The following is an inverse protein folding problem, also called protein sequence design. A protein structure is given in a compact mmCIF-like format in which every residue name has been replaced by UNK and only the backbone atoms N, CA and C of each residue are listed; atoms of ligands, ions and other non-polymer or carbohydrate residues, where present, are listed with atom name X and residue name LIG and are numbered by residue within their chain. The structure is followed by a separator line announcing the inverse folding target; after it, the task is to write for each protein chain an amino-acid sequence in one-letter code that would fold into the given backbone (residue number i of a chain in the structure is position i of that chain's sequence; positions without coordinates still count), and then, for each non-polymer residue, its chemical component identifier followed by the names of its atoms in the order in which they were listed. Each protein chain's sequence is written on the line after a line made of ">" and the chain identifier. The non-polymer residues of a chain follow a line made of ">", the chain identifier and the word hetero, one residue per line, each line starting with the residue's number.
data_IF_497269607965
#
_entry.id   IF_497269607965
#
_cell.length_a   1.000
_cell.length_b   1.000
_cell.length_c   1.000
_cell.angle_alpha   90.00
_cell.angle_beta   90.00
_cell.angle_gamma   90.00
#
_symmetry.space_group_name_H-M   'P 1'
#
loop_
_entity.id
_entity.type
_entity.pdbx_description
1 polymer ?
#
# COMPACT_ATOMS: atom_id res chain seq x y z
N UNK A 1 20.99 4.10 -16.13
CA UNK A 1 20.41 4.20 -14.91
C UNK A 1 22.38 3.41 -13.66
N UNK A 2 22.86 4.36 -13.11
CA UNK A 2 23.62 3.99 -12.16
C UNK A 2 22.89 3.60 -11.02
N UNK A 3 23.00 1.85 -10.89
CA UNK A 3 22.90 1.81 -9.62
C UNK A 3 23.03 2.57 -8.58
N UNK A 4 22.22 3.34 -7.92
CA UNK A 4 22.57 3.99 -6.49
C UNK A 4 22.11 3.32 -5.35
N UNK A 5 23.45 2.95 -4.74
CA UNK A 5 23.14 1.91 -3.41
C UNK A 5 21.86 2.54 -2.45
N UNK A 6 21.36 1.26 -2.52
CA UNK A 6 20.43 1.26 -1.10
C UNK A 6 20.92 2.07 -0.20
N UNK A 7 20.16 2.85 0.30
CA UNK A 7 19.85 3.23 1.53
C UNK A 7 19.99 1.79 2.76
N UNK A 8 20.90 1.56 4.02
CA UNK A 8 20.77 0.77 4.74
C UNK A 8 19.05 0.29 5.35
N UNK A 9 18.60 -1.00 5.47
CA UNK A 9 17.68 -1.07 6.31
C UNK A 9 17.76 -0.72 8.04
N UNK A 10 17.06 0.26 8.29
CA UNK A 10 17.36 1.12 9.10
C UNK A 10 16.28 1.93 9.91
N UNK A 11 16.15 1.90 10.91
CA UNK A 11 14.31 2.88 11.65
C UNK A 11 14.92 4.13 11.22
N UNK A 12 15.74 4.57 11.11
CA UNK A 12 16.33 6.14 10.51
C UNK A 12 15.85 6.16 8.33
N UNK A 13 15.92 5.04 8.05
CA UNK A 13 15.65 4.97 6.83
C UNK A 13 14.54 4.58 6.33
N UNK A 14 13.40 3.84 7.09
CA UNK A 14 12.75 2.75 6.97
C UNK A 14 11.50 3.47 7.59
N UNK A 15 11.74 4.05 8.64
CA UNK A 15 10.35 4.76 9.28
C UNK A 15 9.98 5.44 9.45
N UNK A 16 8.75 5.77 8.94
CA UNK A 16 8.16 7.90 8.94
C UNK A 16 7.02 7.94 9.67
N UNK A 17 7.50 8.53 10.43
CA UNK A 17 5.97 8.35 11.58
C UNK A 17 5.00 9.76 11.41
N UNK A 18 3.84 9.35 11.91
CA UNK A 18 2.80 10.75 12.00
C UNK A 18 2.84 11.25 10.17
N UNK A 19 2.43 10.59 9.18
CA UNK A 19 2.31 10.89 7.58
C UNK A 19 1.56 11.93 7.70
N UNK A 20 0.28 11.73 8.82
CA UNK A 20 -1.22 12.34 9.04
C UNK A 20 -1.04 13.90 9.16
N UNK A 21 0.24 14.19 10.37
CA UNK A 21 0.16 15.41 11.21
C UNK A 21 0.12 16.84 10.72
N UNK A 22 0.00 16.67 9.43
CA UNK A 22 0.43 17.97 8.24
C UNK A 22 -0.79 18.00 7.47
N UNK A 23 -1.45 19.49 7.61
CA UNK A 23 -2.44 19.56 6.37
C UNK A 23 -1.14 19.92 5.12
N UNK A 24 -2.26 20.17 4.02
CA UNK A 24 -1.40 19.93 2.70
C UNK A 24 -1.30 18.83 2.23
N UNK A 25 -0.22 18.65 0.90
CA UNK A 25 0.12 17.41 0.12
C UNK A 25 1.42 17.77 0.64
N UNK A 26 1.75 16.42 1.40
CA UNK A 26 3.44 16.34 1.65
C UNK A 26 4.26 14.80 1.09
N UNK A 27 5.43 14.82 0.90
CA UNK A 27 5.96 13.52 0.40
C UNK A 27 6.86 13.00 1.40
N UNK A 28 6.59 12.14 1.95
CA UNK A 28 7.24 10.93 3.09
C UNK A 28 8.37 10.08 2.56
N UNK A 29 8.11 9.45 1.27
CA UNK A 29 9.07 8.36 0.48
C UNK A 29 9.44 8.73 -0.77
N UNK A 30 10.62 8.89 -1.27
CA UNK A 30 11.11 8.79 -2.45
C UNK A 30 12.58 8.26 -2.07
N UNK A 31 12.86 7.88 -3.50
CA UNK A 31 14.31 7.68 -3.76
C UNK A 31 15.07 8.98 -3.15
N UNK A 32 16.76 8.29 -2.26
CA UNK A 32 16.95 9.69 -2.19
C UNK A 32 16.82 10.36 -0.97
N UNK A 33 15.20 9.91 -0.54
CA UNK A 33 15.04 10.78 0.51
C UNK A 33 15.12 9.37 1.49
N UNK A 34 14.47 8.37 1.44
CA UNK A 34 14.11 7.10 2.10
C UNK A 34 14.99 6.19 1.56
N UNK A 35 14.98 4.60 1.99
CA UNK A 35 15.52 3.27 1.16
C UNK A 35 14.70 3.08 0.23
N UNK A 36 13.66 4.12 -0.13
CA UNK A 36 13.03 3.19 -1.38
C UNK A 36 13.98 3.73 -3.27
N UNK A 37 13.37 2.87 -4.15
CA UNK A 37 13.93 2.37 -5.51
C UNK A 37 13.46 3.14 -6.42
N UNK A 38 11.88 3.01 -5.98
CA UNK A 38 11.19 3.33 -7.33
C UNK A 38 10.02 4.10 -6.09
N UNK A 39 9.89 3.60 -5.57
CA UNK A 39 8.54 3.88 -4.66
C UNK A 39 8.47 5.72 -4.16
N UNK A 40 7.34 6.36 -4.57
CA UNK A 40 7.19 7.38 -3.76
C UNK A 40 5.72 7.32 -3.16
N UNK A 41 5.64 8.02 -2.18
CA UNK A 41 4.54 7.89 -1.05
C UNK A 41 4.46 9.18 -0.27
N UNK A 42 3.40 10.21 -0.96
CA UNK A 42 2.80 11.38 -0.21
C UNK A 42 1.35 11.40 0.54
N UNK A 43 1.12 12.33 0.85
CA UNK A 43 -0.40 12.78 1.78
C UNK A 43 -0.86 13.59 1.11
N UNK A 44 -2.10 13.90 0.67
CA UNK A 44 -2.99 15.05 1.10
C UNK A 44 -3.98 15.01 1.50
N UNK A 45 -4.00 15.86 2.73
CA UNK A 45 -5.18 16.16 3.65
C UNK A 45 -5.57 17.48 3.57
N UNK A 46 -6.91 17.27 3.22
CA UNK A 46 -7.32 18.99 3.46
C UNK A 46 -8.54 19.15 3.83
N UNK A 47 -9.04 20.46 4.91
CA UNK A 47 -10.25 20.36 6.02
C UNK A 47 -10.77 20.89 4.75
N UNK A 48 -12.43 21.18 5.25
CA UNK A 48 -13.79 21.29 4.39
C UNK A 48 -13.60 22.91 3.99
N UNK A 49 -12.99 23.67 4.53
CA UNK A 49 -12.26 25.14 4.12
C UNK A 49 -11.09 24.89 2.71
N UNK A 50 -10.43 23.99 2.94
CA UNK A 50 -9.22 24.37 2.58
C UNK A 50 -8.93 24.45 0.72
N UNK A 51 -8.24 24.79 -0.09
CA UNK A 51 -8.30 25.26 -0.97
C UNK A 51 -8.29 23.97 -1.83
N UNK A 52 -8.19 23.48 -3.12
CA UNK A 52 -7.71 22.32 -4.09
C UNK A 52 -6.42 22.20 -3.66
N UNK A 53 -5.92 21.22 -4.00
CA UNK A 53 -4.51 21.00 -4.76
C UNK A 53 -4.29 20.26 -5.80
N UNK A 54 -3.68 21.25 -6.75
CA UNK A 54 -3.01 20.38 -8.45
C UNK A 54 -1.86 19.49 -7.93
N UNK A 55 -1.60 18.45 -8.48
CA UNK A 55 -0.88 17.95 -8.56
C UNK A 55 -0.40 17.42 -9.90
N UNK A 56 0.69 17.59 -10.51
CA UNK A 56 1.38 17.40 -11.45
C UNK A 56 2.59 16.11 -11.73
N UNK A 57 2.25 15.16 -11.88
CA UNK A 57 2.70 13.54 -11.84
C UNK A 57 4.23 13.34 -12.49
N UNK A 58 4.67 14.38 -13.51
CA UNK A 58 5.44 14.10 -14.46
C UNK A 58 5.58 12.78 -14.86
N UNK A 59 6.86 11.85 -14.80
CA UNK A 59 7.00 10.68 -15.22
C UNK A 59 6.72 9.38 -14.38
N UNK A 60 5.66 10.02 -13.28
CA UNK A 60 5.30 9.24 -12.29
C UNK A 60 3.62 8.98 -12.59
N UNK A 61 3.46 7.30 -12.67
CA UNK A 61 2.45 7.00 -12.60
C UNK A 61 1.71 6.95 -11.12
N UNK A 62 0.50 7.55 -10.47
CA UNK A 62 0.03 7.67 -9.06
C UNK A 62 -0.96 6.79 -9.31
N UNK A 63 -1.38 5.83 -7.92
CA UNK A 63 -2.31 5.70 -7.34
C UNK A 63 -2.67 6.63 -6.12
N UNK A 64 -3.90 7.50 -5.82
CA UNK A 64 -4.96 8.11 -5.65
C UNK A 64 -5.72 6.67 -4.32
N UNK A 65 -5.33 7.17 -3.32
CA UNK A 65 -6.14 6.51 -2.35
C UNK A 65 -6.99 7.09 -1.42
N UNK A 66 -8.07 7.22 -0.98
CA UNK A 66 -8.60 7.80 -0.07
C UNK A 66 -8.42 7.20 0.99
N UNK A 67 -8.19 7.56 2.10
CA UNK A 67 -8.38 7.40 3.32
C UNK A 67 -9.30 7.51 4.66
N UNK A 68 -9.75 8.77 4.29
CA UNK A 68 -10.88 9.31 5.47
C UNK A 68 -11.87 10.30 4.49
N UNK A 69 -12.57 10.69 5.14
CA UNK A 69 -13.69 11.61 4.39
C UNK A 69 -14.17 11.35 3.34
N UNK A 70 -14.52 12.71 2.29
CA UNK A 70 -14.86 12.57 0.95
C UNK A 70 -13.31 13.33 -0.21
N UNK A 71 -13.70 13.13 -1.08
CA UNK A 71 -12.99 14.25 -1.90
C UNK A 71 -13.28 13.87 -3.17
N UNK A 72 -13.07 15.35 -4.21
CA UNK A 72 -13.57 15.58 -5.44
C UNK A 72 -12.17 15.52 -6.58
N UNK A 73 -11.68 14.36 -7.26
CA UNK A 73 -10.53 14.80 -7.58
C UNK A 73 -10.65 14.58 -9.41
N UNK A 74 -10.11 15.96 -9.88
CA UNK A 74 -10.81 16.12 -11.42
C UNK A 74 -9.54 15.35 -11.88
N UNK A 75 -9.50 15.11 -13.24
CA UNK A 75 -8.35 14.42 -14.05
C UNK A 75 -8.33 14.30 -15.43
N UNK A 76 -8.02 14.59 -16.26
CA UNK A 76 -8.29 14.53 -18.10
C UNK A 76 -10.18 14.77 -18.12
N UNK A 77 -10.66 15.49 -17.60
CA UNK A 77 -12.09 16.63 -17.93
C UNK A 77 -13.00 15.49 -17.49
N UNK A 78 -12.73 14.45 -16.42
CA UNK A 78 -13.69 13.71 -15.66
C UNK A 78 -13.51 14.46 -13.77
N UNK A 79 -14.67 13.92 -13.25
CA UNK A 79 -14.41 14.09 -11.82
C UNK A 79 -14.96 12.89 -10.99
N UNK A 80 -14.13 12.82 -10.26
CA UNK A 80 -14.63 11.57 -9.18
C UNK A 80 -14.81 11.77 -7.98
N UNK A 81 -15.93 11.25 -7.83
CA UNK A 81 -16.49 11.72 -6.06
C UNK A 81 -15.51 10.05 -5.25
N UNK A 82 -14.10 10.19 -4.43
CA UNK A 82 -13.72 9.19 -3.97
C UNK A 82 -14.27 9.16 -2.60
N UNK A 83 -14.70 8.16 -1.78
CA UNK A 83 -14.82 7.58 -0.56
C UNK A 83 -13.55 6.79 -0.07
N UNK A 84 -13.78 6.48 1.20
CA UNK A 84 -12.60 5.80 1.97
C UNK A 84 -12.61 4.38 1.64
N UNK A 85 -10.80 3.97 0.92
CA UNK A 85 -10.69 3.15 0.07
C UNK A 85 -11.01 2.95 -1.56
N UNK A 86 -11.72 3.93 -2.39
CA UNK A 86 -12.02 4.55 -3.40
C UNK A 86 -10.52 4.31 -3.56
N UNK A 87 -10.21 3.99 -5.03
CA UNK A 87 -8.77 4.24 -5.60
C UNK A 87 -8.86 4.97 -7.43
N UNK A 88 -7.93 5.99 -7.18
CA UNK A 88 -8.00 6.08 -8.89
C UNK A 88 -6.55 5.88 -8.99
N UNK A 89 -6.29 5.30 -10.49
CA UNK A 89 -5.17 5.09 -10.92
C UNK A 89 -4.41 6.67 -11.66
N UNK A 90 -3.63 7.41 -11.93
CA UNK A 90 -3.75 8.42 -12.81
C UNK A 90 -2.44 7.81 -13.44
N UNK A 91 -1.99 8.25 -14.68
CA UNK A 91 -1.44 8.11 -15.61
C UNK A 91 0.04 9.07 -16.10
N UNK A 92 1.29 8.69 -15.85
CA UNK A 92 2.01 9.85 -16.10
C UNK A 92 1.97 10.78 -16.95
N UNK A 93 2.56 12.07 -16.53
CA UNK A 93 2.29 13.29 -17.39
C UNK A 93 0.83 13.74 -17.27
N UNK A 94 -0.39 13.16 -16.50
CA UNK A 94 -1.19 13.15 -16.12
C UNK A 94 -1.67 14.58 -15.14
N UNK A 95 -1.94 15.77 -14.97
CA UNK A 95 -2.25 16.58 -14.20
C UNK A 95 -3.55 16.25 -13.20
N UNK A 96 -3.61 16.11 -12.20
CA UNK A 96 -4.62 16.29 -11.53
C UNK A 96 -5.34 17.16 -10.45
N UNK A 97 -6.24 17.30 -9.67
CA UNK A 97 -7.10 18.43 -8.92
C UNK A 97 -7.30 17.37 -7.65
N UNK A 98 -7.08 18.13 -6.54
CA UNK A 98 -7.87 17.47 -5.71
C UNK A 98 -8.73 18.42 -4.38
N UNK A 99 -9.97 18.47 -4.36
CA UNK A 99 -10.76 19.29 -3.41
C UNK A 99 -11.38 18.43 -2.66
N UNK A 100 -11.28 19.30 -1.13
CA UNK A 100 -11.82 18.50 -0.10
C UNK A 100 -13.87 18.25 -0.29
N UNK A 101 -13.86 17.19 0.10
CA UNK A 101 -15.90 17.41 -0.09
C UNK A 101 -16.02 17.92 1.72
N UNK A 102 -17.38 18.34 2.39
CA UNK A 102 -18.00 18.74 3.29
C UNK A 102 -17.16 18.13 4.70
N UNK A 103 -16.69 17.17 4.69
CA UNK A 103 -16.06 16.70 6.30
C UNK A 103 -14.39 17.10 5.66
N UNK A 104 -14.00 17.54 4.71
CA UNK A 104 -12.63 17.04 4.70
C UNK A 104 -12.16 16.11 4.25
N UNK A 105 -11.22 15.76 3.88
CA UNK A 105 -10.45 14.77 3.34
C UNK A 105 -8.81 14.57 3.74
N UNK A 106 -8.53 13.12 3.48
CA UNK A 106 -7.45 12.31 3.28
C UNK A 106 -6.77 11.48 2.77
N UNK A 107 -6.02 11.30 1.70
CA UNK A 107 -5.74 10.82 0.73
C UNK A 107 -4.11 9.87 1.16
N UNK A 108 -3.83 8.98 0.49
CA UNK A 108 -2.56 8.59 0.24
C UNK A 108 -2.28 8.51 -1.24
N UNK A 109 -1.31 9.20 -1.27
CA UNK A 109 -0.52 9.14 -2.98
C UNK A 109 0.72 8.25 -2.90
N UNK A 110 0.67 7.46 -4.03
CA UNK A 110 1.83 6.36 -3.76
C UNK A 110 1.47 6.28 -5.54
N UNK A 111 2.77 6.44 -5.81
CA UNK A 111 3.90 6.64 -6.93
C UNK A 111 4.86 6.07 -7.15
N UNK A 112 5.30 6.07 -8.77
CA UNK A 112 6.70 5.24 -9.47
C UNK A 112 6.60 5.49 -10.76
N UNK A 113 8.06 5.88 -10.94
CA UNK A 113 8.18 6.24 -12.28
C UNK A 113 7.91 5.01 -13.50
N UNK A 114 7.55 5.60 -14.44
CA UNK A 114 7.34 4.51 -15.45
C UNK A 114 7.53 5.76 -17.07
N UNK A 115 8.22 4.32 -17.95
CA UNK A 115 8.22 4.58 -19.48
C UNK A 115 7.28 4.84 -20.27
N UNK A 116 6.17 3.84 -20.08
CA UNK A 116 5.15 3.76 -20.77
C UNK A 116 3.67 4.49 -19.81
N UNK A 117 2.72 5.07 -20.90
CA UNK A 117 1.39 5.66 -20.23
C UNK A 117 0.88 4.18 -20.01
N UNK A 118 -0.15 4.21 -18.97
CA UNK A 118 -1.41 3.24 -18.72
C UNK A 118 -2.56 4.22 -18.85
N UNK A 119 -3.46 3.39 -18.98
CA UNK A 119 -4.95 3.83 -18.67
C UNK A 119 -5.41 4.53 -17.93
N UNK A 120 -6.23 5.36 -17.34
CA UNK A 120 -6.73 6.36 -16.35
C UNK A 120 -7.77 5.42 -15.59
N UNK A 121 -8.09 4.84 -14.34
CA UNK A 121 -8.64 3.62 -13.94
C UNK A 121 -9.15 4.46 -12.87
N UNK A 122 -10.63 4.13 -12.53
CA UNK A 122 -11.37 4.81 -11.08
C UNK A 122 -11.53 3.45 -10.43
N UNK A 123 -11.12 2.85 -9.23
CA UNK A 123 -11.75 1.68 -8.76
C UNK A 123 -12.25 1.82 -7.65
N UNK A 124 -13.93 1.42 -7.22
CA UNK A 124 -14.47 1.72 -6.05
C UNK A 124 -14.21 0.79 -5.32
N UNK A 125 -13.99 0.92 -4.06
CA UNK A 125 -14.19 0.32 -3.15
C UNK A 125 -15.53 -1.13 -2.79
N UNK A 126 -16.49 -0.72 -3.10
CA UNK A 126 -17.60 -1.25 -3.21
C UNK A 126 -17.21 -2.35 -4.00
N UNK A 127 -16.48 -2.37 -5.18
CA UNK A 127 -16.81 -2.92 -6.11
C UNK A 127 -15.64 -4.01 -5.97
N UNK A 128 -14.08 -3.65 -5.31
CA UNK A 128 -13.70 -4.18 -4.84
C UNK A 128 -14.20 -5.85 -3.56
N UNK A 129 -15.13 -5.50 -2.95
CA UNK A 129 -15.10 -5.67 -1.90
C UNK A 129 -16.51 -7.10 -2.59
N UNK A 130 -16.70 -6.94 -3.13
CA UNK A 130 -17.52 -7.94 -4.35
C UNK A 130 -16.98 -8.96 -5.19
N UNK A 131 -15.82 -8.70 -5.64
CA UNK A 131 -15.08 -9.67 -5.88
C UNK A 131 -14.38 -10.09 -5.40
N UNK A 132 -14.39 -11.68 -5.43
CA UNK A 132 -13.42 -12.63 -4.04
C UNK A 132 -12.15 -12.97 -4.88
N UNK A 133 -11.69 -12.68 -6.29
CA UNK A 133 -10.18 -12.37 -6.91
C UNK A 133 -9.28 -11.11 -6.08
N UNK A 134 -10.65 -10.02 -5.52
CA UNK A 134 -9.58 -8.58 -5.34
C UNK A 134 -10.29 -8.61 -3.53
N UNK A 135 -10.65 -9.30 -3.19
CA UNK A 135 -11.56 -9.15 -1.22
C UNK A 135 -11.97 -10.66 -1.32
N UNK A 136 -10.67 -11.04 -0.07
CA UNK A 136 -10.75 -12.40 0.28
C UNK A 136 -10.05 -12.60 2.20
N UNK A 137 -10.50 -13.35 2.62
CA UNK A 137 -10.11 -13.54 3.39
C UNK A 137 -8.99 -14.81 3.76
N UNK A 138 -8.13 -14.65 4.45
CA UNK A 138 -6.84 -16.00 4.30
C UNK A 138 -6.19 -15.74 5.93
N UNK A 139 -5.17 -16.73 6.30
CA UNK A 139 -4.74 -16.95 7.81
C UNK A 139 -5.34 -18.01 8.26
N UNK A 140 -4.59 -18.49 9.38
CA UNK A 140 -4.80 -19.70 10.25
C UNK A 140 -5.61 -18.78 11.66
N UNK A 141 -5.64 -19.58 12.95
CA UNK A 141 -6.16 -19.36 13.62
C UNK A 141 -6.04 -17.83 13.95
N UNK A 142 -4.70 -17.61 14.30
CA UNK A 142 -3.73 -16.24 14.83
C UNK A 142 -3.59 -15.68 14.08
N UNK A 143 -3.80 -15.70 12.93
CA UNK A 143 -3.19 -14.39 11.67
C UNK A 143 -4.37 -14.14 10.47
N UNK A 144 -5.35 -14.30 11.05
CA UNK A 144 -6.83 -14.15 10.47
C UNK A 144 -6.74 -12.53 10.05
N UNK A 145 -6.98 -12.58 8.24
CA UNK A 145 -7.13 -11.42 7.93
C UNK A 145 -8.00 -10.94 6.90
N UNK A 146 -8.35 -10.06 6.57
CA UNK A 146 -8.99 -9.39 4.93
C UNK A 146 -8.03 -8.92 4.11
N UNK A 147 -7.76 -9.06 2.65
CA UNK A 147 -7.14 -8.58 2.03
C UNK A 147 -8.33 -8.02 0.97
N UNK A 148 -7.43 -6.58 0.39
CA UNK A 148 -8.29 -5.89 -0.70
C UNK A 148 -7.54 -5.69 -1.75
N UNK A 149 -7.73 -6.27 -2.66
CA UNK A 149 -6.48 -5.00 -4.07
C UNK A 149 -7.10 -4.04 -4.34
N UNK A 150 -6.46 -3.09 -4.28
CA UNK A 150 -7.21 -1.78 -4.79
C UNK A 150 -6.44 -1.63 -6.32
N UNK A 151 -4.95 -1.21 -6.43
CA UNK A 151 -4.76 -1.25 -7.81
C UNK A 151 -3.54 -2.31 -7.85
N UNK A 152 -4.38 -3.09 -8.88
CA UNK A 152 -3.72 -4.87 -9.06
C UNK A 152 -3.95 -5.16 -10.37
N UNK A 153 -4.39 -6.77 -10.18
CA UNK A 153 -4.52 -6.99 -11.79
C UNK A 153 -5.96 -6.86 -12.17
N UNK A 154 -6.81 -5.93 -11.30
CA UNK A 154 -7.72 -5.10 -12.15
C UNK A 154 -7.73 -3.88 -12.76
N UNK A 155 -6.64 -3.65 -12.65
CA UNK A 155 -6.03 -2.18 -13.29
C UNK A 155 -4.35 -2.28 -13.89
N UNK A 156 -4.32 -1.76 -15.29
CA UNK A 156 -3.23 -1.43 -15.97
C UNK A 156 -2.46 -1.19 -15.56
N UNK A 157 -1.10 -0.90 -14.70
CA UNK A 157 0.06 -0.03 -14.92
C UNK A 157 1.56 -0.59 -14.89
N UNK A 158 2.19 0.11 -14.64
CA UNK A 158 3.85 -0.46 -14.87
C UNK A 158 4.28 -0.86 -13.95
N UNK A 159 4.23 -0.13 -12.60
CA UNK A 159 4.81 -0.90 -11.06
C UNK A 159 4.10 -0.79 -9.83
N UNK A 160 2.96 0.17 -9.70
CA UNK A 160 2.51 0.25 -8.78
C UNK A 160 1.14 -0.88 -8.32
N UNK A 161 1.44 -1.44 -6.84
CA UNK A 161 0.40 -2.42 -6.43
C UNK A 161 -0.11 -1.91 -5.35
N UNK A 162 -1.34 -1.89 -5.09
CA UNK A 162 -1.67 -1.16 -3.58
C UNK A 162 -3.13 -2.16 -3.04
N UNK A 163 -3.01 -1.95 -1.98
CA UNK A 163 -4.08 -2.39 -1.29
C UNK A 163 -4.31 -2.22 0.06
N UNK A 164 -5.53 -3.16 0.86
CA UNK A 164 -5.27 -2.84 2.32
C UNK A 164 -5.24 -4.14 2.68
N UNK A 165 -5.14 -3.56 4.05
CA UNK A 165 -5.11 -5.49 4.88
C UNK A 165 -5.48 -4.87 6.38
N UNK A 166 -6.87 -5.52 6.77
CA UNK A 166 -7.29 -5.51 7.75
C UNK A 166 -7.33 -6.70 8.82
N UNK A 167 -6.75 -6.85 9.84
CA UNK A 167 -6.24 -8.00 10.32
C UNK A 167 -7.87 -8.51 11.73
N UNK A 168 -8.04 -9.66 12.36
CA UNK A 168 -8.61 -9.38 13.20
C UNK A 168 -7.86 -9.14 14.39
N UNK A 169 -8.76 -8.92 15.42
CA UNK A 169 -7.52 -8.37 17.04
C UNK A 169 -7.25 -9.14 17.25
N UNK A 170 -5.23 -8.74 17.53
CA UNK A 170 -4.00 -9.63 18.31
C UNK A 170 -3.61 -10.25 17.23
N UNK A 171 -4.32 -10.27 15.96
CA UNK A 171 -3.57 -11.44 14.92
C UNK A 171 -2.28 -10.65 13.90
N UNK A 172 -1.40 -11.88 13.57
CA UNK A 172 -0.55 -11.60 12.82
C UNK A 172 -0.98 -11.07 11.37
N UNK A 173 -0.55 -10.31 10.88
CA UNK A 173 -0.39 -10.34 9.35
C UNK A 173 1.01 -10.39 8.76
N UNK A 174 0.87 -10.31 7.57
CA UNK A 174 1.96 -10.89 6.41
C UNK A 174 2.27 -11.66 7.19
N UNK A 175 1.96 -12.74 7.24
CA UNK A 175 1.90 -14.13 7.96
C UNK A 175 1.62 -15.38 6.61
N UNK A 176 2.48 -16.46 6.46
CA UNK A 176 3.54 -16.72 7.33
C UNK A 176 4.95 -15.18 6.72
N UNK A 177 5.71 -14.94 7.60
CA UNK A 177 6.77 -14.42 6.81
C UNK A 177 7.49 -14.34 5.78
N UNK A 178 7.40 -13.17 4.79
CA UNK A 178 7.50 -13.65 3.44
C UNK A 178 8.32 -12.33 3.06
N UNK A 179 8.89 -12.66 1.47
CA UNK A 179 9.73 -11.29 1.31
C UNK A 179 9.17 -11.52 -0.36
N UNK A 180 9.92 -10.68 -1.22
CA UNK A 180 9.57 -10.65 -2.98
C UNK A 180 10.30 -9.61 -3.06
N UNK A 181 11.61 -9.68 -2.65
CA UNK A 181 12.67 -8.27 -2.83
C UNK A 181 13.47 -8.26 -4.38
N UNK A 182 13.00 -9.00 -5.10
CA UNK A 182 13.67 -9.19 -7.04
C UNK A 182 12.39 -8.60 -7.19
N UNK A 183 11.18 -9.01 -7.17
CA UNK A 183 10.30 -8.22 -7.78
C UNK A 183 9.83 -7.01 -7.77
N UNK A 184 9.50 -6.79 -6.30
CA UNK A 184 8.58 -5.71 -5.74
C UNK A 184 9.49 -5.35 -4.69
N UNK A 185 9.51 -3.84 -4.36
CA UNK A 185 9.65 -3.20 -3.01
C UNK A 185 8.56 -2.61 -2.47
N UNK A 186 8.18 -2.38 -1.10
CA UNK A 186 7.10 -2.51 -0.86
C UNK A 186 7.14 -1.86 0.94
N UNK A 187 6.04 -0.82 1.10
CA UNK A 187 6.15 0.15 2.41
C UNK A 187 4.42 -0.16 2.74
N UNK A 188 3.97 -0.05 4.29
CA UNK A 188 3.15 0.02 4.96
C UNK A 188 2.34 1.10 5.57
N UNK A 189 1.65 1.76 4.94
CA UNK A 189 1.20 2.99 6.01
C UNK A 189 -0.24 2.23 6.82
N UNK A 190 0.04 2.57 7.82
CA UNK A 190 -1.06 2.38 9.50
C UNK A 190 -2.19 3.19 9.04
N UNK A 191 -3.55 2.21 8.80
CA UNK A 191 -4.45 3.23 9.07
C UNK A 191 -5.52 2.36 9.78
N UNK A 192 -6.66 2.85 10.77
CA UNK A 192 -7.62 2.19 10.87
C UNK A 192 -7.59 1.77 12.32
N UNK A 193 -6.40 2.12 12.99
CA UNK A 193 -5.94 2.39 14.27
C UNK A 193 -6.06 3.15 15.27
N UNK A 194 -7.38 3.40 15.46
CA UNK A 194 -7.34 4.75 16.38
C UNK A 194 -6.74 4.04 17.93
N UNK A 195 -6.33 5.32 18.58
CA UNK A 195 -5.60 5.29 19.99
C UNK A 195 -6.46 4.81 21.06
N UNK A 196 -6.09 3.89 22.04
CA UNK A 196 -4.34 3.36 22.13
C UNK A 196 -4.16 2.66 21.34
N UNK A 197 -4.62 2.15 19.86
CA UNK A 197 -4.54 0.72 19.50
C UNK A 197 -2.82 0.51 18.89
N UNK A 198 -2.27 -0.43 18.53
CA UNK A 198 -0.52 -0.07 18.25
C UNK A 198 -0.40 -1.38 17.78
N UNK A 199 0.66 -1.77 16.90
CA UNK A 199 1.13 -3.28 15.92
C UNK A 199 2.84 -2.81 16.50
N UNK A 200 3.29 -3.76 16.21
CA UNK A 200 4.24 -4.62 16.13
C UNK A 200 5.29 -4.49 14.57
N UNK A 201 5.96 -3.68 14.14
CA UNK A 201 6.17 -4.33 12.56
C UNK A 201 7.61 -4.97 12.80
N UNK A 202 8.26 -6.00 12.04
CA UNK A 202 9.46 -6.66 11.90
C UNK A 202 10.05 -6.84 10.58
N UNK A 203 11.49 -6.21 10.04
CA UNK A 203 11.58 -6.56 8.81
C UNK A 203 12.99 -7.45 9.08
N UNK A 204 13.31 -8.45 8.24
CA UNK A 204 14.81 -8.74 8.45
C UNK A 204 15.00 -9.88 7.70
N UNK A 205 16.21 -9.91 7.49
CA UNK A 205 16.98 -11.26 6.51
C UNK A 205 17.43 -12.57 7.12
N UNK A 206 17.65 -12.36 8.78
CA UNK A 206 18.39 -13.35 9.87
C UNK A 206 17.31 -13.14 10.88
N UNK A 207 16.79 -14.09 11.13
CA UNK A 207 15.36 -13.79 12.15
C UNK A 207 15.98 -13.91 13.69
N UNK A 208 17.46 -14.25 13.98
CA UNK A 208 18.22 -14.00 15.00
C UNK A 208 18.60 -12.64 15.14
N UNK A 209 18.90 -11.94 14.32
CA UNK A 209 19.16 -10.26 14.28
C UNK A 209 18.17 -9.50 13.42
N UNK A 210 17.05 -9.19 13.65
CA UNK A 210 15.99 -8.02 12.78
C UNK A 210 17.10 -6.90 12.84
N UNK A 211 16.87 -6.29 11.35
CA UNK A 211 17.23 -4.84 10.84
C UNK A 211 16.43 -4.43 10.77
N UNK A 212 15.14 -4.36 11.40
CA UNK A 212 14.06 -3.51 12.48
C UNK A 212 13.06 -4.16 12.76
N UNK A 213 12.91 -3.92 14.38
CA UNK A 213 11.61 -4.15 14.88
C UNK A 213 11.07 -2.71 15.34
N UNK A 214 10.02 -2.22 15.34
CA UNK A 214 9.52 -1.01 15.36
C UNK A 214 7.86 -1.11 16.07
N UNK A 215 7.52 -0.52 17.00
CA UNK A 215 6.17 -0.02 17.56
C UNK A 215 5.18 0.68 16.01
N UNK A 216 4.42 0.15 16.10
CA UNK A 216 3.56 0.98 14.54
C UNK A 216 1.99 1.40 15.32
N UNK A 217 1.95 2.90 14.86
CA UNK A 217 0.39 3.56 15.11
C UNK A 217 -0.07 3.77 13.92
N UNK A 218 -1.16 4.71 14.24
CA UNK A 218 -1.92 5.23 12.86
C UNK A 218 -1.43 6.27 12.11
N UNK A 219 -1.22 6.29 11.03
CA UNK A 219 -0.67 7.26 10.07
C UNK A 219 1.37 7.21 10.24
N UNK A 220 1.63 6.31 10.54
CA UNK A 220 3.40 5.56 10.30
C UNK A 220 3.37 4.91 9.19
N UNK A 221 4.47 4.82 8.48
CA UNK A 221 4.75 4.51 7.16
C UNK A 221 6.13 3.53 7.48
N UNK A 222 6.50 2.30 7.33
CA UNK A 222 7.37 1.65 7.53
C UNK A 222 8.04 0.96 5.80
N UNK A 223 8.93 0.99 5.48
CA UNK A 223 9.32 0.61 4.19
C UNK A 223 10.08 -0.65 4.34
N UNK A 224 10.58 -1.41 3.43
CA UNK A 224 10.68 -3.06 3.38
C UNK A 224 11.26 -3.19 2.20
N UNK A 225 12.43 -2.25 1.90
CA UNK A 225 13.04 -2.76 0.70
C UNK A 225 13.69 -4.36 0.45
N UNK A 226 13.61 -5.07 1.29
CA UNK A 226 13.75 -6.35 1.30
C UNK A 226 13.74 -7.43 2.62
N UNK A 227 13.30 -8.26 2.56
CA UNK A 227 13.91 -9.65 3.86
C UNK A 227 11.92 -9.50 4.37
N UNK A 228 12.34 -10.52 4.84
CA UNK A 228 10.71 -11.22 5.73
C UNK A 228 9.73 -10.14 6.61
N UNK A 229 8.85 -9.60 6.29
CA UNK A 229 8.27 -8.11 6.96
C UNK A 229 6.89 -9.16 7.80
N UNK A 230 6.92 -9.52 8.64
CA UNK A 230 5.75 -9.60 9.41
C UNK A 230 5.06 -8.39 10.68
N UNK A 231 4.03 -8.94 10.04
CA UNK A 231 3.56 -7.48 11.83
C UNK A 231 2.12 -7.88 12.38
N UNK A 232 2.25 -7.52 13.60
CA UNK A 232 1.06 -7.86 14.41
C UNK A 232 0.27 -6.88 15.09
N UNK A 233 -0.65 -6.93 15.81
CA UNK A 233 -2.01 -6.16 16.55
C UNK A 233 -1.64 -6.60 17.83
N UNK A 234 -1.61 -5.47 18.80
CA UNK A 234 -1.41 -5.19 20.48
C UNK A 234 -2.76 -6.24 20.80
N UNK A 235 -2.62 -6.76 21.39
CA UNK A 235 -3.86 -7.74 22.01
C UNK A 235 -5.22 -6.95 22.01
N UNK A 236 -6.67 -7.50 21.70
CA UNK A 236 -7.79 -6.41 21.12
C UNK A 236 -7.60 -5.62 20.69
N UNK A 237 -6.76 -4.81 19.99
CA UNK A 237 -6.63 -3.87 18.40
C UNK A 237 -6.78 -4.54 17.52
N UNK A 238 -7.13 -4.26 16.14
CA UNK A 238 -6.51 -4.74 15.20
C UNK A 238 -5.45 -4.01 14.14
N UNK A 239 -5.09 -4.25 13.62
CA UNK A 239 -3.79 -3.43 12.70
C UNK A 239 -4.47 -3.58 11.07
N UNK A 240 -4.63 -2.60 10.84
CA UNK A 240 -4.78 -1.98 9.14
C UNK A 240 -3.74 -1.57 8.73
N UNK A 241 -3.18 -1.42 7.62
CA UNK A 241 -2.53 -1.07 6.76
C UNK A 241 -2.50 -1.28 4.99
N UNK A 242 -2.36 0.04 4.31
CA UNK A 242 -2.54 0.07 3.15
C UNK A 242 -1.16 -0.02 2.68
N UNK A 243 -1.01 -1.30 1.92
CA UNK A 243 0.16 -1.95 1.62
C UNK A 243 0.13 -1.57 -0.07
N UNK A 244 1.70 -0.44 -0.14
CA UNK A 244 1.88 0.44 -1.49
C UNK A 244 3.49 -0.49 -1.74
N UNK A 245 3.59 -0.91 -2.89
CA UNK A 245 4.52 -1.52 -3.83
C UNK A 245 4.93 -1.06 -5.18
N UNK A 246 5.91 -0.88 -5.40
CA UNK A 246 6.41 -0.57 -6.90
C UNK A 246 7.73 -1.53 -7.45
N UNK A 247 7.01 -2.15 -8.93
CA UNK A 247 7.97 -3.23 -9.38
C UNK A 247 9.64 -2.84 -9.99
N UNK A 248 10.25 -3.64 -9.56
CA UNK A 248 11.08 -3.64 -9.88
C UNK A 248 11.87 -3.20 -11.63
N UNK A 249 10.86 -4.17 -12.21
CA UNK A 249 10.98 -3.60 -14.07
C UNK A 249 9.66 -3.45 -14.21
N UNK A 250 9.40 -1.93 -15.03
CA UNK A 250 8.36 -2.05 -15.02
C UNK A 250 7.43 -3.13 -16.25
N UNK A 251 5.98 -3.37 -16.28
CA UNK A 251 5.62 -4.05 -16.85
C UNK A 251 5.78 -5.63 -16.43
N UNK A 252 7.07 -5.95 -15.75
CA UNK A 252 7.05 -7.47 -15.76
C UNK A 252 7.24 -8.07 -14.32
N UNK A 253 8.01 -7.37 -13.18
CA UNK A 253 7.25 -7.66 -12.17
C UNK A 253 6.46 -7.32 -11.45
N UNK A 254 5.38 -6.96 -11.92
CA UNK A 254 4.13 -6.56 -11.36
C UNK A 254 3.11 -7.41 -10.80
N UNK A 255 3.80 -8.26 -9.81
CA UNK A 255 2.93 -10.00 -9.92
C UNK A 255 2.81 -10.12 -8.14
N UNK A 256 1.58 -9.93 -7.70
CA UNK A 256 1.13 -9.54 -6.72
C UNK A 256 0.89 -11.30 -6.66
N UNK A 257 1.83 -11.36 -4.92
CA UNK A 257 1.30 -12.85 -4.54
C UNK A 257 2.53 -13.66 -4.78
N UNK A 258 3.22 -13.50 -5.58
CA UNK A 258 4.73 -14.33 -5.67
C UNK A 258 5.01 -13.61 -4.54
N UNK A 259 5.96 -14.68 -3.93
CA UNK A 259 6.78 -13.79 -2.76
C UNK A 259 7.29 -15.37 -2.60
N UNK A 260 8.54 -15.43 -1.98
CA UNK A 260 9.22 -16.42 -0.87
C UNK A 260 8.75 -16.00 0.38
N UNK A 261 8.28 -17.46 1.15
CA UNK A 261 7.90 -18.12 2.61
C UNK A 261 9.39 -18.07 3.01
N UNK A 262 9.33 -17.60 4.11
CA UNK A 262 10.79 -18.45 4.84
C UNK A 262 9.90 -19.52 5.33
N UNK A 263 11.05 -20.58 5.20
CA UNK A 263 10.93 -21.99 5.04
C UNK A 263 10.77 -22.74 6.37
N UNK A 264 11.22 -22.33 7.50
CA UNK A 264 10.03 -22.62 8.68
C UNK A 264 8.71 -22.60 8.43
N UNK A 265 8.19 -21.96 7.70
CA UNK A 265 6.45 -21.89 7.91
C UNK A 265 6.09 -21.78 6.45
N UNK A 266 6.67 -22.68 5.34
CA UNK A 266 5.97 -22.47 4.33
C UNK A 266 5.19 -23.98 4.09
N UNK A 267 4.46 -24.86 4.85
CA UNK A 267 3.84 -25.54 4.84
C UNK A 267 2.56 -25.61 4.72
N UNK A 268 2.11 -24.22 4.97
CA UNK A 268 0.58 -23.58 4.72
C UNK A 268 0.83 -22.66 3.58
N UNK A 269 1.27 -22.70 2.07
CA UNK A 269 1.26 -21.30 1.12
C UNK A 269 1.69 -20.27 1.49
N UNK A 270 1.16 -19.01 0.74
CA UNK A 270 1.47 -17.67 1.67
C UNK A 270 0.56 -16.60 2.09
N UNK A 271 -0.53 -17.56 1.51
CA UNK A 271 -2.31 -16.79 1.83
C UNK A 271 -2.46 -16.03 1.16
N UNK A 272 -1.45 -15.46 -0.22
CA UNK A 272 -2.28 -14.52 -0.96
C UNK A 272 -2.22 -15.19 -2.62
N UNK A 273 -2.68 -16.62 -2.63
CA UNK A 273 -2.67 -17.42 -3.85
C UNK A 273 -4.22 -16.56 -5.02
N UNK A 274 -5.05 -16.45 -3.98
CA UNK A 274 -6.49 -15.97 -4.63
C UNK A 274 -6.22 -14.70 -5.02
N UNK A 275 -5.27 -13.82 -4.83
CA UNK A 275 -5.12 -12.25 -5.27
C UNK A 275 -4.14 -12.71 -6.72
N UNK A 276 -3.59 -13.67 -6.92
CA UNK A 276 -2.70 -13.42 -7.93
C UNK A 276 -3.47 -13.46 -9.80
N UNK A 277 -2.72 -13.04 -10.42
CA UNK A 277 -2.83 -12.42 -11.80
C UNK A 277 -3.39 -14.05 -12.35
N UNK A 278 -2.95 -15.44 -12.05
CA UNK A 278 -3.02 -16.74 -12.61
C UNK A 278 -3.96 -17.56 -11.87
N UNK A 279 -4.31 -16.86 -10.98
CA UNK A 279 -5.45 -17.66 -9.72
C UNK A 279 -6.65 -18.19 -10.47
N UNK A 280 -7.82 -19.65 -10.51
CA UNK A 280 -8.60 -19.56 -11.18
C UNK A 280 -9.90 -18.78 -10.28
N UNK A 281 -10.47 -18.28 -11.15
CA UNK A 281 -12.04 -17.65 -11.26
C UNK A 281 -12.01 -18.49 -9.89
N UNK A 282 -12.68 -18.12 -8.37
CA UNK A 282 -13.12 -18.91 -8.26
C UNK A 282 -14.52 -19.81 -7.95
N UNK A 283 -14.57 -20.96 -7.94
CA UNK A 283 -15.55 -21.23 -7.73
C UNK A 283 -16.30 -21.09 -6.80
N UNK A 284 -17.89 -20.14 -6.57
CA UNK A 284 -18.27 -19.85 -5.31
C UNK A 284 -19.30 -21.07 -4.83
N UNK A 285 -18.41 -20.89 -3.73
CA UNK A 285 -19.19 -22.00 -2.72
C UNK A 285 -20.95 -21.60 -2.40
N UNK A 286 -21.76 -22.26 -3.00
CA UNK A 286 -22.99 -22.48 -2.70
C UNK A 286 -23.53 -23.13 -1.70
#
# INVERSE_FOLDING_TARGET
>A
MTDMPLNPISAATCVIRATDARPGRTLSVAPGLTASRHLHYGRIRLGASDSQVRVNPGTLETGVIALKGEAHVSVAGADYAMRPYDALYVPRETPFTVAPGAPGCDLAEVAAPVDQPYQLRFVSFADVRRDPGLSFDTGGPTSRRRINILIGKNVEAGRVVVGVTFSEPGHWTSWPPHEHADLLEEAYLYVGMPAPSFGVQLVYTNPAEPELATIVHEGDVVLMPKGYHPNVAAPDCSIGFLWMMAANREGVDRLFGVVNVQPEFAGGGSGLEKGRADAPAGKGDR
#
